data_IF_629492221114
#
_entry.id   IF_629492221114
#
_cell.length_a   1.000
_cell.length_b   1.000
_cell.length_c   1.000
_cell.angle_alpha   90.00
_cell.angle_beta   90.00
_cell.angle_gamma   90.00
#
_symmetry.space_group_name_H-M   'P 1'
#
loop_
_entity.id
_entity.type
_entity.pdbx_description
1 polymer ?
#
# COMPACT_ATOMS: atom_id res chain seq x y z
N UNK A 1 16.94 11.94 -17.34
CA UNK A 1 18.06 10.78 -17.50
C UNK A 1 17.20 9.55 -17.64
N UNK A 2 18.18 8.67 -18.41
CA UNK A 2 17.52 7.42 -18.81
C UNK A 2 17.90 6.42 -18.26
N UNK A 3 17.03 5.84 -17.30
CA UNK A 3 17.18 5.44 -16.06
C UNK A 3 18.22 3.48 -16.31
N UNK A 4 17.43 3.13 -17.32
CA UNK A 4 17.11 1.72 -18.04
C UNK A 4 19.13 1.88 -18.84
N UNK A 5 19.07 3.02 -19.55
CA UNK A 5 20.21 2.92 -20.47
C UNK A 5 21.58 3.43 -19.57
N UNK A 6 21.41 4.03 -18.21
CA UNK A 6 22.39 4.58 -17.55
C UNK A 6 23.19 5.63 -17.94
N UNK A 7 22.06 6.56 -18.92
CA UNK A 7 23.14 7.80 -20.10
C UNK A 7 22.46 8.71 -19.39
N UNK A 8 22.91 10.29 -19.34
CA UNK A 8 22.64 11.36 -19.14
C UNK A 8 22.79 12.19 -20.56
N UNK A 9 21.66 13.35 -20.78
CA UNK A 9 22.07 14.24 -21.64
C UNK A 9 23.22 15.02 -21.28
N UNK A 10 24.26 15.10 -22.09
CA UNK A 10 25.38 15.90 -21.73
C UNK A 10 25.31 17.36 -22.74
N UNK A 11 24.84 18.12 -21.73
CA UNK A 11 24.59 19.35 -22.63
C UNK A 11 26.64 20.18 -22.68
N UNK A 12 26.31 20.74 -23.67
CA UNK A 12 28.18 21.33 -24.05
C UNK A 12 27.88 22.75 -24.12
N UNK A 13 28.30 23.86 -23.42
CA UNK A 13 27.85 24.98 -23.05
C UNK A 13 29.02 25.86 -24.21
N UNK A 14 29.49 26.21 -24.88
CA UNK A 14 30.36 27.16 -25.25
C UNK A 14 30.19 28.58 -25.20
N UNK A 15 30.74 29.28 -24.16
CA UNK A 15 30.51 30.54 -23.29
C UNK A 15 31.34 31.66 -24.17
N UNK A 16 32.07 31.32 -25.21
CA UNK A 16 32.27 32.75 -25.54
C UNK A 16 31.87 33.61 -26.64
N UNK A 17 30.50 32.86 -26.76
CA UNK A 17 29.43 33.72 -27.51
C UNK A 17 28.42 33.61 -26.81
N UNK A 18 28.04 33.48 -25.40
CA UNK A 18 26.70 33.11 -24.85
C UNK A 18 25.81 34.20 -24.80
N UNK A 19 24.87 34.82 -24.98
CA UNK A 19 24.24 36.29 -24.92
C UNK A 19 22.89 35.90 -23.61
N UNK A 20 22.88 34.53 -23.66
CA UNK A 20 21.31 34.66 -22.77
C UNK A 20 21.52 33.42 -22.42
N UNK A 21 20.96 32.85 -21.24
CA UNK A 21 21.08 31.16 -20.76
C UNK A 21 19.53 30.63 -21.27
N UNK A 22 18.72 31.35 -21.69
CA UNK A 22 17.10 31.14 -21.33
C UNK A 22 16.88 31.05 -23.24
N UNK A 23 17.47 32.01 -24.35
CA UNK A 23 17.43 32.21 -25.12
C UNK A 23 18.53 31.26 -26.35
N UNK A 24 18.02 30.55 -26.94
CA UNK A 24 18.70 29.61 -27.81
C UNK A 24 20.28 29.36 -27.55
N UNK A 25 20.49 29.31 -26.25
CA UNK A 25 21.93 29.45 -26.13
C UNK A 25 22.57 28.05 -26.62
N UNK A 26 22.29 27.54 -27.31
CA UNK A 26 23.08 25.81 -27.68
C UNK A 26 23.68 26.24 -29.00
N UNK A 27 25.01 26.34 -29.47
CA UNK A 27 25.38 26.62 -30.93
C UNK A 27 24.62 25.24 -31.76
N UNK A 28 24.80 24.09 -31.27
CA UNK A 28 24.10 23.01 -31.90
C UNK A 28 23.20 22.13 -30.88
N UNK A 29 22.49 21.24 -31.31
CA UNK A 29 21.29 20.26 -30.79
C UNK A 29 22.06 19.16 -31.98
N UNK A 30 22.42 18.28 -31.23
CA UNK A 30 22.27 16.60 -31.94
C UNK A 30 22.16 15.64 -31.04
N UNK A 31 21.49 14.44 -31.76
CA UNK A 31 20.68 13.19 -31.05
C UNK A 31 19.28 13.06 -31.89
N UNK A 32 19.20 11.60 -31.62
CA UNK A 32 18.28 11.10 -32.18
C UNK A 32 16.76 11.67 -31.47
N UNK A 33 15.55 11.99 -32.72
CA UNK A 33 14.62 12.29 -32.46
C UNK A 33 13.75 11.40 -31.79
N UNK A 34 13.23 11.79 -30.32
CA UNK A 34 12.31 10.73 -29.29
C UNK A 34 10.79 11.29 -29.60
N UNK A 35 10.38 12.25 -30.64
CA UNK A 35 8.82 12.80 -30.50
C UNK A 35 8.74 13.98 -30.18
N UNK A 36 8.03 14.50 -29.35
CA UNK A 36 7.51 15.72 -29.03
C UNK A 36 8.45 16.38 -27.82
N UNK A 37 8.84 17.61 -27.79
CA UNK A 37 9.97 17.88 -26.99
C UNK A 37 9.74 19.23 -26.45
N UNK A 38 9.22 19.36 -25.57
CA UNK A 38 8.38 21.26 -25.08
C UNK A 38 10.63 21.67 -25.00
N UNK A 39 10.59 22.73 -25.77
CA UNK A 39 12.18 23.62 -25.93
C UNK A 39 11.89 24.99 -25.49
N UNK A 40 11.87 25.09 -23.95
CA UNK A 40 11.48 26.70 -23.08
C UNK A 40 12.80 27.45 -23.62
N UNK A 41 13.95 27.04 -24.58
CA UNK A 41 14.70 27.69 -24.71
C UNK A 41 14.77 28.03 -26.09
N UNK A 42 13.77 27.83 -26.89
CA UNK A 42 13.69 28.59 -28.32
C UNK A 42 13.21 30.47 -28.04
N UNK A 43 13.47 30.60 -29.13
CA UNK A 43 13.10 31.95 -29.08
C UNK A 43 11.92 32.48 -29.16
N UNK A 44 11.32 30.99 -29.81
CA UNK A 44 9.95 31.28 -30.00
C UNK A 44 9.00 30.85 -29.07
N UNK A 45 9.57 30.56 -27.89
CA UNK A 45 8.86 30.14 -26.54
C UNK A 45 9.48 31.82 -25.41
N UNK A 46 9.40 32.52 -26.29
CA UNK A 46 9.34 33.65 -24.98
C UNK A 46 8.11 34.11 -24.51
N UNK A 47 6.79 34.09 -25.24
CA UNK A 47 5.50 34.65 -24.68
C UNK A 47 5.37 33.41 -24.05
N UNK A 48 5.44 32.09 -23.79
CA UNK A 48 5.10 31.12 -22.68
C UNK A 48 6.20 31.13 -21.69
N UNK A 49 7.17 31.36 -21.70
CA UNK A 49 8.29 32.15 -20.74
C UNK A 49 7.67 33.33 -19.79
N UNK A 50 7.02 34.06 -20.37
CA UNK A 50 6.62 35.41 -19.93
C UNK A 50 5.34 35.57 -19.12
N UNK A 51 4.32 34.29 -19.95
CA UNK A 51 3.02 33.89 -19.88
C UNK A 51 3.24 32.84 -18.27
N UNK A 52 4.25 32.32 -18.27
CA UNK A 52 4.87 31.44 -17.29
C UNK A 52 4.74 31.92 -15.36
N UNK A 53 5.81 33.14 -15.49
CA UNK A 53 6.26 33.94 -14.61
C UNK A 53 4.78 34.69 -14.60
N UNK A 54 4.23 35.32 -15.29
CA UNK A 54 3.06 36.33 -15.20
C UNK A 54 1.23 35.07 -14.06
N UNK A 55 1.71 34.04 -15.02
CA UNK A 55 0.67 33.02 -13.94
C UNK A 55 1.42 32.82 -12.40
N UNK A 56 2.64 32.24 -12.19
CA UNK A 56 2.94 32.59 -10.71
C UNK A 56 2.93 33.85 -10.39
N UNK A 57 3.03 34.57 -10.84
CA UNK A 57 2.87 36.21 -10.02
C UNK A 57 1.53 36.29 -9.48
N UNK A 58 0.37 36.21 -10.60
CA UNK A 58 -0.82 36.52 -10.24
C UNK A 58 -2.07 35.41 -9.24
N UNK A 59 -1.68 34.13 -9.71
CA UNK A 59 -2.06 33.15 -8.62
C UNK A 59 -1.57 32.09 -7.89
N UNK A 60 0.03 32.46 -7.93
CA UNK A 60 0.93 31.23 -6.90
C UNK A 60 0.82 30.92 -6.95
N UNK A 61 1.95 29.30 -6.41
CA UNK A 61 2.47 28.10 -6.20
C UNK A 61 1.00 27.17 -6.07
N UNK A 62 0.54 27.88 -5.25
CA UNK A 62 -0.69 26.37 -4.47
C UNK A 62 -2.03 26.53 -5.64
N UNK A 63 -2.32 27.78 -6.18
CA UNK A 63 -3.53 28.37 -7.03
C UNK A 63 -2.89 27.26 -8.54
N UNK A 64 -2.04 27.71 -9.14
CA UNK A 64 -1.26 27.17 -10.17
C UNK A 64 -1.51 25.61 -9.98
N UNK A 65 -1.23 25.04 -9.01
CA UNK A 65 -1.28 23.33 -8.89
C UNK A 65 -2.70 22.89 -8.69
N UNK A 66 -3.47 23.77 -8.07
CA UNK A 66 -5.09 23.51 -8.27
C UNK A 66 -5.71 23.46 -9.29
N UNK A 67 -5.47 24.61 -10.02
CA UNK A 67 -5.88 24.74 -11.65
C UNK A 67 -5.53 23.90 -12.27
N UNK A 68 -3.79 23.24 -12.35
CA UNK A 68 -3.63 22.47 -12.91
C UNK A 68 -4.46 21.11 -12.62
N UNK A 69 -4.99 20.59 -11.26
CA UNK A 69 -5.52 19.56 -10.84
C UNK A 69 -6.97 19.56 -11.59
N UNK A 70 -7.38 21.01 -11.61
CA UNK A 70 -8.90 20.55 -12.20
C UNK A 70 -8.79 20.59 -13.66
N UNK A 71 -7.84 21.63 -14.51
CA UNK A 71 -7.93 20.89 -15.54
C UNK A 71 -7.25 19.56 -16.26
N UNK A 72 -6.43 18.31 -15.26
CA UNK A 72 -6.56 17.36 -15.15
C UNK A 72 -7.56 16.78 -14.86
N UNK A 73 -8.56 16.95 -14.25
CA UNK A 73 -10.22 16.17 -14.31
C UNK A 73 -10.95 16.21 -15.06
N UNK A 74 -10.63 17.81 -15.59
CA UNK A 74 -11.76 17.81 -16.68
C UNK A 74 -11.12 16.74 -18.12
N UNK A 75 -9.95 16.65 -17.93
CA UNK A 75 -9.16 15.33 -19.35
C UNK A 75 -9.26 14.17 -18.72
N UNK A 76 -9.27 13.91 -18.00
CA UNK A 76 -9.31 11.89 -17.37
C UNK A 76 -10.55 11.58 -16.66
N UNK A 77 -11.36 10.89 -17.65
CA UNK A 77 -12.25 10.01 -17.43
C UNK A 77 -11.63 8.98 -16.29
N UNK A 78 -12.34 8.76 -15.07
CA UNK A 78 -12.63 7.83 -14.20
C UNK A 78 -10.94 7.63 -13.25
N UNK A 79 -10.64 8.18 -12.02
CA UNK A 79 -9.58 7.60 -11.25
C UNK A 79 -9.11 6.65 -11.42
N UNK A 80 -7.76 6.93 -11.87
CA UNK A 80 -6.80 5.39 -11.12
C UNK A 80 -6.37 5.97 -9.92
N UNK A 81 -5.96 4.98 -9.15
CA UNK A 81 -5.64 5.08 -7.54
C UNK A 81 -3.78 5.47 -8.32
N UNK A 82 -3.33 6.73 -7.88
CA UNK A 82 -2.21 7.01 -8.06
C UNK A 82 -1.37 6.79 -6.67
N UNK A 83 -0.78 5.22 -6.81
CA UNK A 83 0.17 4.88 -6.07
C UNK A 83 1.39 4.44 -6.55
N UNK A 84 2.27 5.37 -7.20
CA UNK A 84 3.66 5.17 -7.98
C UNK A 84 4.48 6.31 -8.55
N UNK A 85 5.54 6.60 -7.37
CA UNK A 85 6.37 7.62 -7.50
C UNK A 85 6.00 9.24 -7.56
N UNK A 86 5.90 9.57 -6.00
CA UNK A 86 6.23 10.69 -5.44
C UNK A 86 7.15 11.18 -4.24
N UNK A 87 8.17 12.15 -4.61
CA UNK A 87 8.60 12.45 -3.37
C UNK A 87 7.69 13.00 -2.38
N UNK A 88 6.41 13.15 -2.24
CA UNK A 88 5.26 13.90 -1.77
C UNK A 88 4.11 12.50 -1.07
N UNK A 89 4.27 11.85 0.12
CA UNK A 89 3.30 11.04 0.76
C UNK A 89 2.00 11.65 1.13
N UNK A 90 0.88 12.24 0.10
CA UNK A 90 -0.34 12.02 0.33
C UNK A 90 -0.69 11.34 0.98
N UNK A 91 -1.64 11.47 2.22
CA UNK A 91 -2.17 10.44 3.17
C UNK A 91 -3.11 11.28 3.52
N UNK A 92 -4.80 10.05 3.66
CA UNK A 92 -5.87 10.46 3.92
C UNK A 92 -6.02 10.77 5.59
N UNK A 93 -6.96 11.78 6.27
CA UNK A 93 -6.40 12.37 7.52
C UNK A 93 -6.88 11.21 8.20
N UNK A 94 -6.90 10.13 7.92
CA UNK A 94 -7.57 9.06 9.16
C UNK A 94 -7.01 7.56 9.11
N UNK A 95 -6.53 7.02 9.73
CA UNK A 95 -5.42 5.92 9.68
C UNK A 95 -6.27 4.15 10.24
N UNK A 96 -7.79 4.42 10.45
CA UNK A 96 -9.00 3.24 10.01
C UNK A 96 -8.58 2.84 8.59
N UNK A 97 -8.54 1.30 8.31
CA UNK A 97 -9.04 0.97 7.39
C UNK A 97 -10.29 0.18 7.09
N UNK A 98 -10.89 0.95 5.84
CA UNK A 98 -12.20 1.20 5.50
C UNK A 98 -12.37 0.15 4.27
N UNK A 99 -13.53 -0.72 4.23
CA UNK A 99 -14.18 -1.23 3.15
C UNK A 99 -14.04 -0.21 1.66
N UNK A 100 -13.78 0.94 1.69
CA UNK A 100 -13.56 1.38 0.40
C UNK A 100 -11.90 1.26 -0.10
N UNK A 101 -10.87 0.73 0.92
CA UNK A 101 -9.26 0.72 0.67
C UNK A 101 -9.18 -0.11 0.26
N UNK A 102 -10.09 -1.21 -0.11
CA UNK A 102 -9.78 -2.91 -0.49
C UNK A 102 -10.73 -3.25 -1.30
N UNK A 103 -10.01 -4.24 -2.27
CA UNK A 103 -10.42 -4.77 -3.20
C UNK A 103 -11.18 -6.33 -2.78
N UNK A 104 -12.19 -6.48 -2.21
CA UNK A 104 -12.84 -7.27 -0.74
C UNK A 104 -12.66 -8.80 -2.02
N UNK A 105 -12.45 -9.18 -3.16
CA UNK A 105 -11.97 -10.11 -3.84
C UNK A 105 -10.83 -10.47 -3.84
N UNK A 106 -9.66 -9.63 -3.48
CA UNK A 106 -8.77 -9.43 -3.43
C UNK A 106 -8.07 -10.54 -2.12
N UNK A 107 -8.41 -9.36 -1.17
CA UNK A 107 -8.72 -10.11 0.06
C UNK A 107 -9.19 -11.46 0.51
N UNK A 108 -10.28 -11.99 -0.20
CA UNK A 108 -10.84 -13.32 0.02
C UNK A 108 -10.38 -14.63 -1.12
N UNK A 109 -9.30 -13.98 -2.17
CA UNK A 109 -8.53 -14.76 -2.58
C UNK A 109 -7.10 -14.91 -1.82
N UNK A 110 -6.52 -14.73 -1.24
CA UNK A 110 -5.59 -14.64 -0.17
C UNK A 110 -6.01 -15.34 1.02
N UNK A 111 -7.50 -15.24 1.67
CA UNK A 111 -7.72 -16.19 2.54
C UNK A 111 -8.33 -17.44 2.21
N UNK A 112 -8.96 -17.64 0.58
CA UNK A 112 -9.20 -18.85 0.29
C UNK A 112 -7.78 -19.64 -0.38
N UNK A 113 -6.79 -18.85 -0.22
CA UNK A 113 -5.10 -19.69 -0.27
C UNK A 113 -5.08 -19.89 0.61
N UNK A 114 -4.76 -19.71 2.00
CA UNK A 114 -4.53 -20.00 3.40
C UNK A 114 -5.47 -21.53 3.58
N UNK A 115 -7.20 -21.04 3.15
CA UNK A 115 -7.75 -22.30 3.37
C UNK A 115 -7.24 -23.11 2.67
N UNK A 116 -7.12 -22.86 1.47
CA UNK A 116 -7.18 -24.72 0.28
C UNK A 116 -5.29 -24.46 0.03
N UNK A 117 -4.54 -23.77 0.71
CA UNK A 117 -3.05 -24.12 0.81
C UNK A 117 -2.64 -25.47 1.97
N UNK A 118 -3.81 -25.59 3.14
CA UNK A 118 -3.86 -27.17 3.15
C UNK A 118 -2.76 -28.21 2.63
N UNK A 119 -2.57 -29.29 2.66
CA UNK A 119 -1.59 -29.98 2.91
C UNK A 119 -1.29 -30.67 1.68
N UNK A 120 -1.59 -30.49 0.57
CA UNK A 120 -1.12 -30.89 -0.68
C UNK A 120 0.32 -30.64 -1.52
N UNK A 121 1.06 -29.66 -1.58
CA UNK A 121 1.88 -28.70 -2.38
C UNK A 121 3.16 -28.19 -1.09
N UNK A 122 2.49 -28.08 0.02
CA UNK A 122 3.47 -27.20 0.93
C UNK A 122 3.92 -27.88 2.27
N UNK A 123 4.14 -29.32 1.82
CA UNK A 123 4.51 -29.92 3.18
C UNK A 123 5.93 -29.58 4.10
N UNK A 124 6.67 -28.83 3.08
CA UNK A 124 8.03 -28.58 3.57
C UNK A 124 8.18 -26.90 4.47
N UNK A 125 6.82 -26.27 3.70
CA UNK A 125 6.54 -24.59 4.45
C UNK A 125 5.29 -25.22 5.69
N UNK A 126 4.51 -25.83 5.96
CA UNK A 126 4.02 -26.22 6.61
C UNK A 126 4.37 -27.20 8.04
N UNK A 127 5.67 -28.00 7.55
CA UNK A 127 6.19 -28.72 8.29
C UNK A 127 7.20 -27.96 9.59
N UNK A 128 7.06 -26.10 9.39
CA UNK A 128 7.64 -25.27 10.21
C UNK A 128 6.60 -25.38 11.51
N UNK A 129 7.03 -26.46 12.68
CA UNK A 129 5.49 -26.40 13.45
C UNK A 129 4.78 -25.30 13.93
N UNK A 130 3.79 -25.44 13.66
CA UNK A 130 2.81 -24.15 14.28
C UNK A 130 2.55 -23.47 13.14
N UNK A 131 2.94 -23.36 11.94
CA UNK A 131 2.12 -23.03 10.84
C UNK A 131 0.68 -23.05 10.50
N UNK A 132 -0.14 -22.13 11.19
CA UNK A 132 -1.52 -22.15 10.91
C UNK A 132 -2.17 -21.24 9.44
N UNK A 133 -3.29 -21.28 9.13
CA UNK A 133 -3.78 -21.02 8.04
C UNK A 133 -3.71 -19.61 8.14
N UNK A 134 -3.77 -18.67 9.29
CA UNK A 134 -3.31 -17.32 9.62
C UNK A 134 -1.97 -17.07 8.84
N UNK A 135 -0.90 -17.94 9.54
CA UNK A 135 0.50 -17.58 9.07
C UNK A 135 0.12 -18.01 7.46
N UNK A 136 -0.31 -18.76 7.06
CA UNK A 136 0.10 -18.60 5.77
C UNK A 136 -0.87 -17.89 4.57
N UNK A 137 -2.00 -17.10 5.20
CA UNK A 137 -2.88 -15.64 5.14
C UNK A 137 -1.76 -14.53 4.68
N UNK A 138 -0.64 -14.71 5.83
CA UNK A 138 0.01 -13.36 6.37
C UNK A 138 1.54 -14.05 4.86
N UNK A 139 1.90 -14.93 4.75
CA UNK A 139 2.29 -15.16 3.96
C UNK A 139 1.85 -15.00 2.23
N UNK A 140 0.83 -15.36 2.04
CA UNK A 140 0.66 -14.78 1.02
C UNK A 140 0.52 -13.52 0.41
N UNK A 141 -0.28 -12.53 1.56
CA UNK A 141 -0.27 -11.01 1.47
C UNK A 141 1.77 -11.00 0.92
N UNK A 142 2.37 -11.16 1.71
CA UNK A 142 4.23 -10.97 1.43
C UNK A 142 4.65 -11.29 0.08
N UNK A 143 3.80 -12.10 -0.11
CA UNK A 143 4.61 -13.48 -1.70
C UNK A 143 3.88 -12.01 -2.36
N UNK A 144 2.80 -11.63 -2.45
CA UNK A 144 1.99 -10.31 -3.36
C UNK A 144 3.01 -9.27 -3.19
N UNK A 145 3.25 -9.07 -2.26
CA UNK A 145 4.08 -7.42 -2.12
C UNK A 145 5.77 -7.56 -3.07
N UNK A 146 6.14 -9.20 -2.71
CA UNK A 146 7.70 -9.57 -3.20
C UNK A 146 7.55 -10.02 -4.87
N UNK A 147 6.23 -10.62 -5.47
CA UNK A 147 6.47 -11.31 -6.52
C UNK A 147 5.16 -10.66 -7.55
N UNK A 148 4.30 -9.84 -6.66
CA UNK A 148 2.87 -9.37 -7.36
C UNK A 148 3.14 -8.03 -8.36
N UNK A 149 2.53 -8.05 -9.64
CA UNK A 149 2.87 -6.91 -10.55
C UNK A 149 2.49 -5.63 -9.78
N UNK A 150 2.79 -4.65 -10.52
CA UNK A 150 3.00 -3.36 -10.10
C UNK A 150 1.20 -2.43 -9.98
N UNK A 151 0.24 -3.29 -10.71
CA UNK A 151 -1.05 -2.95 -11.04
C UNK A 151 -1.55 -3.01 -9.57
N UNK A 152 -0.79 -4.22 -8.75
CA UNK A 152 -1.61 -5.16 -7.51
C UNK A 152 -1.97 -4.07 -6.62
N UNK A 153 -0.46 -2.81 -6.20
CA UNK A 153 -0.79 -1.85 -5.46
C UNK A 153 -2.18 -0.86 -5.23
N UNK A 154 -2.90 -0.81 -6.41
CA UNK A 154 -4.11 0.07 -5.92
C UNK A 154 -4.80 0.28 -5.06
N UNK A 155 -4.52 -1.10 -3.89
CA UNK A 155 -4.99 -0.92 -2.88
C UNK A 155 -4.19 -1.71 -1.72
N UNK A 156 -3.19 -0.52 -1.20
CA UNK A 156 -1.85 -1.25 -0.69
C UNK A 156 -2.55 -0.95 1.29
N UNK A 157 -3.33 -0.49 1.31
CA UNK A 157 -4.28 -1.06 2.56
C UNK A 157 -4.54 -2.68 3.25
N UNK A 158 -4.63 -3.55 2.16
CA UNK A 158 -4.94 -4.78 2.15
C UNK A 158 -3.70 -5.66 2.47
N UNK A 159 -2.68 -5.11 2.71
CA UNK A 159 -1.60 -5.37 2.85
C UNK A 159 -1.49 -5.50 4.72
N UNK A 160 -1.67 -4.40 5.28
CA UNK A 160 -1.72 -4.23 6.61
C UNK A 160 -2.58 -5.91 7.30
N UNK A 161 -3.38 -6.26 6.60
CA UNK A 161 -4.20 -6.88 7.35
C UNK A 161 -2.88 -8.65 7.38
N UNK A 162 -1.75 -8.45 6.55
CA UNK A 162 -0.87 -9.78 6.75
C UNK A 162 -0.69 -9.34 8.42
N UNK A 163 -0.31 -8.46 9.27
CA UNK A 163 0.04 -8.04 10.90
C UNK A 163 -0.64 -6.79 11.59
N UNK A 164 -1.85 -6.81 11.15
CA UNK A 164 -2.45 -5.53 11.73
C UNK A 164 -1.74 -4.34 11.78
N UNK A 165 -1.55 -3.57 12.55
CA UNK A 165 -0.83 -1.85 13.19
C UNK A 165 -1.16 -2.18 14.96
N UNK A 166 0.26 -1.27 14.94
CA UNK A 166 0.54 -1.03 16.71
C UNK A 166 -0.81 -0.16 16.99
N UNK A 167 -1.83 0.52 16.00
CA UNK A 167 -2.85 1.53 16.79
C UNK A 167 -4.20 0.79 16.74
N UNK A 168 -4.43 -0.70 16.42
CA UNK A 168 -5.21 -1.46 16.54
C UNK A 168 -6.07 -1.55 14.94
N UNK A 169 -5.81 -0.27 13.99
CA UNK A 169 -6.50 -0.23 12.83
C UNK A 169 -5.22 -1.89 11.68
N UNK A 170 -5.88 -2.02 10.95
CA UNK A 170 -7.07 -3.09 10.93
C UNK A 170 -7.45 -3.17 12.33
N UNK A 171 -7.01 -4.13 12.88
CA UNK A 171 -6.32 -5.11 14.15
C UNK A 171 -5.49 -4.53 14.73
N UNK A 172 -4.97 -4.94 16.05
CA UNK A 172 -3.67 -5.20 16.81
C UNK A 172 -2.91 -6.17 16.37
N UNK A 173 -1.86 -5.75 16.67
CA UNK A 173 -0.48 -6.92 15.72
C UNK A 173 -0.50 -8.06 16.46
N UNK A 174 -0.45 -9.21 15.76
CA UNK A 174 -1.10 -10.26 15.91
C UNK A 174 0.70 -11.10 16.18
N UNK A 175 1.50 -10.80 16.82
CA UNK A 175 3.08 -11.16 17.40
C UNK A 175 3.27 -12.51 17.08
N UNK A 176 2.37 -13.32 17.76
CA UNK A 176 2.93 -14.66 17.46
C UNK A 176 2.60 -15.27 16.21
N UNK A 177 1.52 -14.86 15.46
CA UNK A 177 1.32 -14.99 14.10
C UNK A 177 2.80 -14.27 12.98
N UNK A 178 2.90 -13.00 13.51
CA UNK A 178 4.39 -12.36 12.85
C UNK A 178 5.56 -13.19 13.06
N UNK A 179 5.90 -13.07 14.33
CA UNK A 179 7.14 -14.48 14.48
C UNK A 179 7.07 -15.43 13.94
N UNK A 180 6.65 -16.20 13.59
CA UNK A 180 6.14 -17.35 12.85
C UNK A 180 6.38 -16.84 11.40
N UNK A 181 5.56 -15.78 10.73
CA UNK A 181 6.33 -15.38 9.51
C UNK A 181 7.50 -14.83 9.12
N UNK A 182 8.11 -14.44 10.50
CA UNK A 182 9.23 -13.86 10.03
C UNK A 182 10.22 -15.35 10.32
N UNK A 183 10.08 -16.09 11.38
CA UNK A 183 10.66 -17.41 10.90
C UNK A 183 11.00 -18.31 9.94
N UNK A 184 9.55 -18.63 8.84
CA UNK A 184 9.04 -19.14 8.23
C UNK A 184 10.20 -18.31 6.92
N UNK A 185 9.99 -17.02 6.71
CA UNK A 185 10.68 -16.06 5.70
C UNK A 185 12.09 -16.66 5.87
N UNK A 186 12.88 -16.13 7.12
CA UNK A 186 14.47 -16.37 7.11
C UNK A 186 15.00 -17.69 6.86
N UNK A 187 14.19 -18.69 7.44
CA UNK A 187 14.49 -20.17 7.21
C UNK A 187 14.40 -20.43 5.75
N UNK A 188 13.41 -20.06 4.60
CA UNK A 188 13.67 -19.91 3.37
C UNK A 188 14.21 -19.54 3.00
N UNK A 189 14.94 -18.45 2.79
CA UNK A 189 15.72 -17.35 2.46
C UNK A 189 17.62 -18.11 3.01
N UNK A 190 17.37 -18.65 4.08
CA UNK A 190 19.02 -19.05 4.60
C UNK A 190 19.03 -20.38 3.58
N UNK A 191 17.99 -21.29 3.25
CA UNK A 191 17.98 -22.63 2.54
C UNK A 191 18.22 -22.24 1.19
N UNK A 192 17.77 -21.31 0.45
CA UNK A 192 18.21 -20.80 -0.78
C UNK A 192 19.18 -20.27 -1.39
N UNK A 193 19.98 -19.61 -0.44
CA UNK A 193 21.48 -19.40 0.21
C UNK A 193 22.44 -20.40 -0.02
N UNK A 194 22.01 -21.47 0.23
CA UNK A 194 22.35 -22.77 0.47
C UNK A 194 22.48 -23.76 -1.17
N UNK A 195 21.62 -23.25 -2.13
CA UNK A 195 21.59 -23.67 -3.12
C UNK A 195 19.25 -24.41 -3.14
N UNK A 196 19.03 -24.56 -1.91
CA UNK A 196 17.47 -24.84 -1.85
C UNK A 196 16.65 -23.94 -2.07
N UNK A 197 15.63 -23.89 -3.21
CA UNK A 197 15.15 -22.84 -3.30
C UNK A 197 13.62 -23.25 -3.50
N UNK A 198 13.38 -24.48 -3.15
CA UNK A 198 11.95 -25.33 -2.77
C UNK A 198 11.12 -24.14 -2.01
N UNK A 199 11.34 -23.59 -0.80
CA UNK A 199 10.37 -22.96 -0.26
C UNK A 199 10.43 -21.89 -0.37
N UNK A 200 11.28 -20.78 -0.88
CA UNK A 200 11.40 -19.56 -1.66
C UNK A 200 9.87 -19.79 -2.80
N UNK A 201 10.45 -20.69 -3.73
CA UNK A 201 9.60 -21.27 -5.03
C UNK A 201 7.94 -21.54 -4.63
N UNK A 202 8.21 -21.71 -3.33
CA UNK A 202 6.66 -22.08 -2.46
C UNK A 202 5.94 -20.83 -1.99
N UNK A 203 6.69 -20.17 -1.49
CA UNK A 203 6.37 -18.83 -1.23
C UNK A 203 5.93 -17.93 -2.51
N UNK A 204 6.31 -17.98 -3.84
CA UNK A 204 6.11 -17.30 -4.92
C UNK A 204 4.70 -18.12 -5.34
N UNK A 205 4.59 -19.83 -5.38
CA UNK A 205 3.59 -20.29 -5.60
C UNK A 205 2.16 -20.22 -5.30
N UNK A 206 2.48 -19.22 -3.50
CA UNK A 206 1.40 -18.77 -2.46
C UNK A 206 0.84 -17.76 -3.24
N UNK A 207 1.41 -16.44 -3.63
CA UNK A 207 0.70 -16.01 -4.99
C UNK A 207 -0.04 -16.26 -6.11
N UNK A 208 0.47 -17.11 -6.77
CA UNK A 208 -0.42 -17.53 -7.65
C UNK A 208 -1.21 -18.11 -7.43
N UNK A 209 -1.82 -19.23 -6.28
CA UNK A 209 -2.83 -19.60 -6.30
C UNK A 209 -3.77 -18.64 -5.37
N UNK A 210 -3.24 -17.50 -4.63
CA UNK A 210 -4.30 -16.44 -4.05
C UNK A 210 -5.04 -15.55 -5.63
N UNK A 211 -4.07 -15.36 -6.70
CA UNK A 211 -4.56 -14.60 -7.94
C UNK A 211 -5.33 -15.67 -8.71
N UNK A 212 -5.81 -17.06 -8.31
CA UNK A 212 -6.35 -18.04 -9.28
C UNK A 212 -7.53 -18.06 -8.52
N UNK A 213 -7.71 -17.98 -7.19
CA UNK A 213 -8.60 -18.17 -6.12
C UNK A 213 -9.67 -16.90 -6.32
N UNK A 214 -8.58 -15.64 -6.72
CA UNK A 214 -9.24 -14.49 -6.57
C UNK A 214 -10.76 -14.05 -7.53
N UNK A 215 -10.26 -15.02 -8.67
CA UNK A 215 -11.76 -15.06 -9.85
C UNK A 215 -13.01 -15.90 -9.41
N UNK A 216 -12.98 -16.64 -8.23
CA UNK A 216 -14.07 -17.43 -7.78
C UNK A 216 -14.40 -17.65 -5.86
N UNK A 217 -12.89 -16.79 -4.98
CA UNK A 217 -13.10 -16.80 -4.16
C UNK A 217 -14.39 -16.02 -3.84
N UNK A 218 -15.50 -16.60 -3.00
CA UNK A 218 -15.64 -15.26 -2.01
C UNK A 218 -15.58 -15.59 -0.85
N UNK A 219 -16.21 -14.85 0.22
CA UNK A 219 -15.73 -14.82 2.22
C UNK A 219 -16.63 -13.29 2.89
N UNK A 220 -16.63 -13.41 3.58
CA UNK A 220 -17.20 -12.88 4.94
C UNK A 220 -16.82 -11.27 4.50
N UNK A 221 -18.05 -10.76 4.61
CA UNK A 221 -17.99 -9.08 4.15
C UNK A 221 -16.55 -8.68 5.27
N UNK A 222 -16.24 -7.16 4.83
CA UNK A 222 -15.14 -6.55 5.66
C UNK A 222 -15.52 -6.06 6.86
N UNK A 223 -16.80 -5.96 7.35
CA UNK A 223 -16.85 -5.58 8.65
C UNK A 223 -16.80 -7.09 9.60
N UNK A 224 -17.84 -8.03 8.86
CA UNK A 224 -17.85 -9.43 9.58
C UNK A 224 -16.68 -10.19 9.56
N UNK A 225 -15.03 -9.72 8.73
CA UNK A 225 -14.03 -10.07 8.62
C UNK A 225 -12.68 -9.40 9.39
N UNK A 226 -13.37 -8.36 10.22
CA UNK A 226 -12.41 -7.39 10.76
C UNK A 226 -13.23 -7.74 12.69
N UNK A 227 -14.41 -7.81 12.47
CA UNK A 227 -15.18 -8.46 14.01
C UNK A 227 -14.33 -9.75 14.12
N UNK A 228 -14.54 -10.98 13.25
CA UNK A 228 -13.41 -12.03 13.68
C UNK A 228 -12.05 -12.32 14.23
N UNK A 229 -11.52 -11.10 13.48
CA UNK A 229 -9.87 -10.97 13.82
C UNK A 229 -9.67 -9.89 15.05
N UNK A 230 -10.57 -9.18 15.35
CA UNK A 230 -10.48 -8.47 17.21
C UNK A 230 -11.01 -9.27 17.51
N UNK A 231 -11.99 -10.42 17.51
CA UNK A 231 -11.89 -11.29 18.33
C UNK A 231 -11.26 -12.48 18.85
N UNK A 232 -10.65 -12.37 17.65
CA UNK A 232 -9.50 -13.96 17.83
C UNK A 232 -8.19 -13.19 18.46
N UNK A 233 -8.00 -11.88 17.78
CA UNK A 233 -6.51 -11.23 18.45
C UNK A 233 -5.96 -11.97 19.77
N UNK A 234 -6.52 -11.79 20.97
CA UNK A 234 -5.37 -12.12 22.30
C UNK A 234 -5.11 -13.93 21.74
N UNK A 235 -5.66 -14.63 21.08
CA UNK A 235 -5.20 -16.02 20.83
C UNK A 235 -3.52 -15.74 20.05
N UNK A 236 -3.88 -15.05 18.98
CA UNK A 236 -2.41 -14.66 18.46
C UNK A 236 -1.38 -13.38 19.21
N UNK A 237 -1.85 -13.22 20.39
CA UNK A 237 -0.91 -12.73 20.63
C UNK A 237 -0.84 -10.93 20.06
N UNK A 238 -2.39 -10.61 20.10
CA UNK A 238 -2.85 -9.42 19.75
C UNK A 238 -1.86 -8.14 20.79
N UNK A 239 -0.78 -7.55 20.09
CA UNK A 239 -0.49 -6.33 20.47
C UNK A 239 -0.48 -4.72 19.87
N UNK A 240 -0.80 -3.58 20.72
CA UNK A 240 -1.00 -2.56 20.17
C UNK A 240 -0.04 -1.57 21.17
N UNK A 241 -0.51 0.13 21.48
CA UNK A 241 0.35 0.93 22.02
C UNK A 241 -0.70 1.22 23.29
N UNK A 242 -1.60 0.15 23.63
CA UNK A 242 -2.52 0.34 24.69
C UNK A 242 -2.23 -0.99 25.43
N UNK A 243 -1.77 -2.00 24.94
CA UNK A 243 -0.86 -3.00 25.77
C UNK A 243 -1.15 -4.14 24.76
N UNK A 244 -1.44 -5.35 25.62
CA UNK A 244 -1.98 -6.57 25.50
C UNK A 244 -3.89 -6.99 25.27
N UNK A 245 -4.32 -7.73 23.86
CA UNK A 245 -5.49 -8.11 23.76
C UNK A 245 -5.79 -9.10 24.89
N UNK A 246 -7.02 -8.09 25.62
CA UNK A 246 -7.52 -9.57 26.42
C UNK A 246 -8.55 -10.69 25.86
N UNK A 247 -8.76 -11.63 26.47
CA UNK A 247 -10.05 -12.29 25.85
C UNK A 247 -11.32 -11.75 26.14
N UNK A 248 -12.44 -12.45 25.48
CA UNK A 248 -13.73 -11.37 25.45
C UNK A 248 -14.35 -11.73 26.80
N UNK A 249 -13.75 -13.00 27.66
CA UNK A 249 -14.08 -13.41 28.77
C UNK A 249 -13.47 -12.15 29.81
N UNK A 250 -11.84 -11.98 29.91
CA UNK A 250 -10.82 -10.94 30.36
C UNK A 250 -11.19 -9.76 30.40
N UNK A 251 -12.09 -8.96 28.82
CA UNK A 251 -12.48 -7.91 29.02
C UNK A 251 -14.00 -7.76 29.45
N UNK A 252 -14.87 -9.01 29.68
CA UNK A 252 -16.18 -8.91 30.29
C UNK A 252 -15.85 -8.47 32.12
N UNK A 253 -14.91 -9.54 32.73
CA UNK A 253 -14.48 -9.19 34.00
C UNK A 253 -13.76 -7.61 34.36
N UNK A 254 -13.19 -6.95 33.38
CA UNK A 254 -12.92 -5.54 33.12
C UNK A 254 -13.80 -4.67 33.17
N UNK A 255 -15.03 -4.87 32.81
CA UNK A 255 -16.32 -3.93 32.84
C UNK A 255 -16.41 -3.44 34.03
N UNK A 256 -15.88 -1.68 34.97
CA UNK A 256 -16.56 -1.92 35.93
C UNK A 256 -18.03 -2.12 36.37
N UNK A 257 -18.43 -2.71 37.21
CA UNK A 257 -19.86 -3.20 37.87
C UNK A 257 -20.21 -1.60 38.44
N UNK A 258 -21.19 -1.07 37.38
CA UNK A 258 -21.53 0.65 38.08
C UNK A 258 -22.19 1.27 36.72
N UNK A 259 -23.38 1.35 35.93
CA UNK A 259 -24.28 2.09 35.93
C UNK A 259 -25.56 1.80 35.62
N UNK A 260 -25.87 0.82 36.30
CA UNK A 260 -27.66 0.26 36.61
C UNK A 260 -28.27 1.10 37.19
N UNK A 261 -29.22 1.81 36.93
CA UNK A 261 -30.49 2.51 37.58
C UNK A 261 -30.23 3.85 38.03
N UNK A 262 -30.76 4.95 37.17
CA UNK A 262 -31.15 6.12 37.46
C UNK A 262 -32.74 5.96 36.82
N UNK A 263 -33.49 5.80 38.16
CA UNK A 263 -35.22 5.70 38.11
C UNK A 263 -35.81 6.84 37.26
N UNK A 264 -36.39 6.63 36.35
CA UNK A 264 -37.41 7.82 36.60
C UNK A 264 -38.12 8.34 37.52
N UNK A 265 -38.00 9.29 37.93
CA UNK A 265 -39.15 10.05 38.93
C UNK A 265 -39.96 11.27 38.19
N UNK A 266 -41.26 10.10 37.95
CA UNK A 266 -42.22 11.06 37.53
C UNK A 266 -42.73 12.23 38.27
N UNK A 267 -42.94 13.40 39.04
CA UNK A 267 -43.16 14.11 39.64
C UNK A 267 -44.89 15.06 39.04
N UNK A 268 -45.66 14.36 39.38
CA UNK A 268 -47.41 15.02 39.15
C UNK A 268 -47.19 16.14 40.48
N UNK A 269 -48.03 17.07 39.77
CA UNK A 269 -48.93 18.34 41.36
C UNK A 269 -47.61 19.42 41.58
N UNK A 270 -48.19 20.39 41.70
CA UNK A 270 -49.42 21.02 41.26
C UNK A 270 -48.75 22.63 40.65
#
# INVERSE_FOLDING_TARGET
MNGDKRQARRYHWLSEDLKSFVDAPHSAIDGKNQGEIVNLTDRRADASRTGQLSLLSDLGPDRIVGEVAALRRLTETAAQPAQGMLPHLVMPEHHDVRAGDVVLRRLHGALAAAADAGPKDFADLLMVPGVGARTVFSLAQVAEVVHGAPCRFSDPARFSFAHGGKDRHPYPVPTRVYDKTLAVLRDALHKAKLGNDERLSAIKRLDAQARDLERRAGGPSFETFMESERTASHSYGGRSVFGWEKSPEGARASRPLGANGSARKQGHGR
#
